data_IF_874402729081
#
_entry.id   IF_874402729081
#
_cell.length_a   1.000
_cell.length_b   1.000
_cell.length_c   1.000
_cell.angle_alpha   90.00
_cell.angle_beta   90.00
_cell.angle_gamma   90.00
#
_symmetry.space_group_name_H-M   'P 1'
#
loop_
_entity.id
_entity.type
_entity.pdbx_description
1 polymer ?
#
# COMPACT_ATOMS: atom_id res chain seq x y z
N UNK A 1 19.89 37.19 -4.97
CA UNK A 1 18.65 36.98 -4.38
C UNK A 1 18.11 35.74 -5.03
N UNK A 2 18.36 34.55 -4.54
CA UNK A 2 17.97 32.95 -5.48
C UNK A 2 16.33 33.01 -5.43
N UNK A 3 16.10 32.77 -6.80
CA UNK A 3 14.64 31.89 -7.22
C UNK A 3 14.00 30.99 -6.24
N UNK A 4 14.96 30.48 -4.92
CA UNK A 4 14.87 29.00 -4.21
C UNK A 4 13.09 29.54 -3.90
N UNK A 5 12.71 30.78 -3.51
CA UNK A 5 11.96 30.41 -2.29
C UNK A 5 10.55 30.36 -3.04
N UNK A 6 10.27 30.37 -4.43
CA UNK A 6 9.31 30.47 -5.42
C UNK A 6 8.56 28.68 -5.26
N UNK A 7 9.75 28.11 -5.93
CA UNK A 7 9.63 26.51 -5.97
C UNK A 7 9.10 25.92 -4.47
N UNK A 8 9.95 26.33 -3.33
CA UNK A 8 9.81 25.65 -2.35
C UNK A 8 8.20 25.77 -1.85
N UNK A 9 7.96 26.71 -2.03
CA UNK A 9 6.56 27.17 -1.77
C UNK A 9 5.51 26.27 -2.63
N UNK A 10 5.53 26.09 -3.96
CA UNK A 10 4.72 25.16 -4.94
C UNK A 10 4.85 23.59 -3.77
N UNK A 11 5.89 23.31 -3.86
CA UNK A 11 6.15 21.59 -3.84
C UNK A 11 5.46 21.38 -2.51
N UNK A 12 5.65 22.34 -1.21
CA UNK A 12 5.29 22.22 -0.18
C UNK A 12 3.59 22.38 0.13
N UNK A 13 3.31 23.17 -1.16
CA UNK A 13 1.73 23.28 -1.25
C UNK A 13 0.92 21.56 -1.78
N UNK A 14 1.76 21.25 -3.04
CA UNK A 14 1.70 20.05 -3.62
C UNK A 14 2.01 18.81 -2.68
N UNK A 15 2.81 19.01 -1.62
CA UNK A 15 3.36 17.71 -0.89
C UNK A 15 2.09 17.95 0.12
N UNK A 16 1.21 19.21 1.03
CA UNK A 16 0.41 19.18 1.68
C UNK A 16 -1.08 18.53 1.09
N UNK A 17 -1.23 18.48 -0.31
CA UNK A 17 -2.70 18.09 -0.95
C UNK A 17 -2.60 16.54 -0.78
N UNK A 18 -1.50 15.72 -1.13
CA UNK A 18 -0.95 14.75 -1.52
C UNK A 18 -0.89 14.04 0.14
N UNK A 19 -0.70 14.78 1.35
CA UNK A 19 -0.07 14.39 2.60
C UNK A 19 -0.39 12.54 2.82
N UNK A 20 -1.89 12.76 2.53
CA UNK A 20 -2.22 11.34 3.12
C UNK A 20 -2.31 9.96 2.16
N UNK A 21 -1.77 10.68 0.80
CA UNK A 21 -1.20 9.52 0.06
C UNK A 21 0.14 9.30 0.24
N UNK A 22 0.95 10.08 0.48
CA UNK A 22 2.66 9.87 1.09
C UNK A 22 2.66 9.59 2.64
N UNK A 23 1.77 9.34 3.14
CA UNK A 23 2.04 9.01 4.78
C UNK A 23 1.88 7.13 4.48
N UNK A 24 0.65 7.45 3.90
CA UNK A 24 0.39 5.91 3.46
C UNK A 24 0.75 5.02 3.15
N UNK A 25 1.73 5.23 2.16
CA UNK A 25 2.66 4.41 1.05
C UNK A 25 3.66 4.61 1.70
N UNK A 26 3.88 5.78 2.91
CA UNK A 26 5.96 5.50 3.87
C UNK A 26 4.96 4.57 4.53
N UNK A 27 4.27 4.38 5.19
CA UNK A 27 3.49 3.31 6.40
C UNK A 27 3.83 2.27 5.87
N UNK A 28 2.87 1.67 4.51
CA UNK A 28 3.83 0.53 3.86
C UNK A 28 4.90 -0.06 3.52
N UNK A 29 5.66 1.23 2.77
CA UNK A 29 6.86 0.65 2.98
C UNK A 29 7.76 0.39 3.96
N UNK A 30 7.52 0.97 5.10
CA UNK A 30 8.24 1.22 6.40
C UNK A 30 7.83 -0.12 6.76
N UNK A 31 6.67 -0.35 6.85
CA UNK A 31 5.96 -2.32 7.53
C UNK A 31 7.41 -2.81 8.12
N UNK A 32 7.07 -3.05 9.34
CA UNK A 32 8.50 -3.65 10.01
C UNK A 32 7.35 -4.72 11.16
N UNK A 33 6.36 -5.15 11.46
CA UNK A 33 5.63 -5.36 12.31
C UNK A 33 4.96 -6.83 11.60
N UNK A 34 4.98 -7.83 12.39
CA UNK A 34 3.99 -8.73 12.69
C UNK A 34 2.85 -8.78 13.46
N UNK A 35 2.35 -7.66 14.39
CA UNK A 35 1.15 -7.41 15.19
C UNK A 35 0.05 -7.55 14.89
N UNK A 36 -0.68 -8.39 14.71
CA UNK A 36 -2.29 -8.17 14.39
C UNK A 36 -2.56 -6.62 14.54
N UNK A 37 -2.55 -6.50 15.76
CA UNK A 37 -2.98 -4.93 15.89
C UNK A 37 -2.40 -3.70 14.96
N UNK A 38 -1.27 -3.86 14.83
CA UNK A 38 -0.40 -3.02 13.98
C UNK A 38 -0.78 -2.82 12.49
N UNK A 39 -0.68 -3.99 12.53
CA UNK A 39 -1.34 -4.19 10.36
C UNK A 39 -2.51 -3.91 10.76
N UNK A 40 -3.31 -3.92 11.54
CA UNK A 40 -4.82 -3.92 11.32
C UNK A 40 -5.04 -2.30 11.25
N UNK A 41 -4.00 -1.65 12.36
CA UNK A 41 -4.28 0.31 11.85
C UNK A 41 -3.41 0.43 10.55
N UNK A 42 -2.42 -0.10 10.15
CA UNK A 42 -1.97 0.06 8.28
C UNK A 42 -3.09 -0.19 7.62
N UNK A 43 -3.91 -1.35 7.64
CA UNK A 43 -5.06 -1.61 6.88
C UNK A 43 -6.40 -0.24 6.92
N UNK A 44 -6.49 -0.01 8.17
CA UNK A 44 -7.92 0.87 7.93
C UNK A 44 -7.09 2.30 7.71
N UNK A 45 -5.75 2.85 7.39
CA UNK A 45 -5.44 4.05 7.06
C UNK A 45 -5.06 3.67 5.32
N UNK A 46 -5.12 2.80 4.92
CA UNK A 46 -4.85 2.20 3.43
C UNK A 46 -6.28 2.61 3.10
N UNK A 47 -7.29 1.82 3.81
CA UNK A 47 -8.58 2.00 3.43
C UNK A 47 -9.63 3.12 3.35
N UNK A 48 -9.26 3.86 4.41
CA UNK A 48 -9.58 5.27 4.29
C UNK A 48 -8.92 6.24 3.49
N UNK A 49 -7.68 6.39 3.45
CA UNK A 49 -6.94 7.38 3.14
C UNK A 49 -6.88 6.69 1.19
N UNK A 50 -6.57 5.92 0.76
CA UNK A 50 -6.52 5.21 -0.71
C UNK A 50 -7.69 4.85 -1.62
N UNK A 51 -8.42 3.94 -0.44
CA UNK A 51 -9.37 3.16 -1.35
C UNK A 51 -10.69 4.41 -1.17
N UNK A 52 -11.35 4.12 0.14
CA UNK A 52 -12.77 5.26 0.12
C UNK A 52 -12.72 6.71 -0.34
N UNK A 53 -11.39 7.08 -0.17
CA UNK A 53 -11.37 8.39 -1.08
C UNK A 53 -11.38 8.50 -2.36
N UNK A 54 -11.48 7.26 -2.73
CA UNK A 54 -11.71 6.57 -4.39
C UNK A 54 -11.02 7.88 -5.29
N UNK A 55 -9.77 7.90 -4.24
CA UNK A 55 -8.11 8.23 -5.20
C UNK A 55 -7.60 6.56 -5.97
N UNK A 56 -7.54 5.63 -5.57
CA UNK A 56 -7.20 4.23 -5.58
C UNK A 56 -7.90 3.04 -5.87
N UNK A 57 -7.73 2.27 -7.08
CA UNK A 57 -8.58 1.20 -6.96
C UNK A 57 -7.74 0.16 -5.84
N UNK A 58 -9.33 -0.75 -5.19
CA UNK A 58 -8.42 -1.94 -4.41
C UNK A 58 -7.87 -2.63 -5.44
N UNK A 59 -7.65 -3.14 -5.92
CA UNK A 59 -6.98 -3.97 -6.94
C UNK A 59 -5.38 -3.14 -7.43
N UNK A 60 -5.61 -2.21 -7.31
CA UNK A 60 -3.82 -1.39 -7.41
C UNK A 60 -3.24 -1.91 -6.44
N UNK A 61 -4.16 -1.39 -5.51
CA UNK A 61 -3.44 -1.31 -4.16
C UNK A 61 -2.68 -2.86 -3.53
N UNK A 62 -3.30 -3.94 -3.88
CA UNK A 62 -2.99 -5.25 -4.07
C UNK A 62 -2.15 -5.16 -4.67
N UNK A 63 -1.73 -4.90 -6.01
CA UNK A 63 -0.72 -5.42 -6.60
C UNK A 63 0.51 -4.45 -6.17
N UNK A 64 0.39 -3.16 -5.91
CA UNK A 64 1.55 -2.35 -5.33
C UNK A 64 2.17 -2.86 -3.54
N UNK A 65 1.31 -3.55 -2.94
CA UNK A 65 1.61 -4.11 -1.72
C UNK A 65 2.54 -5.36 -2.50
N UNK A 66 2.14 -6.59 -3.38
CA UNK A 66 3.21 -7.69 -3.69
C UNK A 66 4.01 -7.42 -4.43
N UNK A 67 4.17 -5.97 -5.32
CA UNK A 67 5.41 -5.73 -5.42
C UNK A 67 6.48 -4.89 -4.42
N UNK A 68 6.15 -5.04 -3.54
CA UNK A 68 6.89 -4.69 -2.26
C UNK A 68 7.53 -5.73 -1.69
N UNK A 69 6.89 -6.81 -1.83
CA UNK A 69 7.07 -7.91 -0.83
C UNK A 69 8.51 -8.60 -1.45
N UNK A 70 9.08 -8.04 -2.66
CA UNK A 70 10.35 -7.99 -3.32
C UNK A 70 11.34 -7.69 -2.52
N UNK A 71 11.14 -6.24 -2.01
CA UNK A 71 12.13 -5.79 -1.52
C UNK A 71 11.84 -5.71 0.16
N UNK A 72 10.81 -6.15 0.61
CA UNK A 72 11.00 -6.20 2.33
C UNK A 72 10.66 -7.70 2.61
N UNK A 73 11.27 -8.99 2.02
CA UNK A 73 11.09 -10.04 2.33
C UNK A 73 10.71 -10.80 3.80
N UNK A 74 11.27 -10.05 4.86
CA UNK A 74 11.55 -9.93 6.33
C UNK A 74 9.82 -10.29 7.09
N UNK A 75 9.32 -9.29 5.94
CA UNK A 75 7.76 -9.03 6.65
C UNK A 75 6.37 -9.33 5.90
N UNK A 76 7.27 -10.74 4.37
CA UNK A 76 6.39 -10.81 4.08
C UNK A 76 4.72 -11.64 4.14
N UNK A 77 4.57 -12.07 5.62
CA UNK A 77 3.80 -12.59 5.81
C UNK A 77 2.29 -11.63 6.22
N UNK A 78 3.04 -10.39 6.96
CA UNK A 78 2.16 -9.31 7.09
C UNK A 78 1.56 -8.24 6.03
N UNK A 79 2.37 -8.28 4.44
CA UNK A 79 2.03 -8.29 3.23
C UNK A 79 1.04 -8.95 2.73
N UNK A 80 1.30 -9.93 2.38
CA UNK A 80 0.14 -10.86 2.28
C UNK A 80 -1.18 -10.74 3.18
N UNK A 81 -1.41 -10.89 4.38
CA UNK A 81 -2.17 -10.92 4.97
C UNK A 81 -3.02 -9.07 4.61
N UNK A 82 -2.26 -8.01 4.68
CA UNK A 82 -2.91 -6.84 4.28
C UNK A 82 -3.71 -7.30 2.91
N UNK A 83 -2.90 -7.62 1.66
CA UNK A 83 -3.64 -7.79 0.78
C UNK A 83 -4.83 -8.39 0.79
N UNK A 84 -4.77 -9.49 1.38
CA UNK A 84 -6.22 -10.46 1.60
C UNK A 84 -6.68 -9.62 2.43
N UNK A 85 -6.61 -8.75 3.32
CA UNK A 85 -7.57 -7.76 3.93
C UNK A 85 -8.34 -7.39 3.24
N UNK A 86 -7.71 -6.62 2.37
CA UNK A 86 -7.95 -5.70 1.40
C UNK A 86 -8.92 -6.50 -0.21
N UNK A 87 -8.31 -7.73 -0.54
CA UNK A 87 -9.07 -8.71 -1.46
C UNK A 87 -10.61 -8.86 -0.87
N UNK A 88 -10.68 -9.31 0.34
CA UNK A 88 -11.75 -9.74 1.09
C UNK A 88 -12.94 -8.89 1.28
N UNK A 89 -12.46 -7.54 1.54
CA UNK A 89 -13.45 -6.82 1.89
C UNK A 89 -13.93 -6.01 0.87
N UNK A 90 -13.12 -5.73 -0.14
CA UNK A 90 -13.84 -5.10 -1.60
C UNK A 90 -13.70 -6.42 -2.37
N UNK A 91 -14.06 -7.78 -2.46
CA UNK A 91 -14.16 -8.84 -2.96
C UNK A 91 -13.65 -8.88 -4.57
N UNK A 92 -12.03 -8.15 -4.23
CA UNK A 92 -11.55 -8.59 -5.39
C UNK A 92 -10.99 -9.72 -5.84
N UNK A 93 -11.76 -10.30 -7.16
CA UNK A 93 -11.77 -11.97 -7.38
C UNK A 93 -10.49 -11.97 -8.37
N UNK A 94 -9.87 -11.08 -8.91
CA UNK A 94 -8.91 -11.40 -10.21
C UNK A 94 -8.05 -9.87 -10.17
N UNK A 95 -6.90 -10.11 -10.32
CA UNK A 95 -5.79 -9.40 -10.74
C UNK A 95 -5.09 -9.49 -11.68
N UNK A 96 -5.56 -8.38 -12.90
CA UNK A 96 -4.98 -9.29 -14.46
C UNK A 96 -3.59 -9.03 -14.86
N UNK A 97 -2.57 -8.58 -14.03
CA UNK A 97 -1.29 -8.25 -14.42
C UNK A 97 -0.21 -8.04 -13.03
N UNK A 98 -0.70 -9.61 -11.99
CA UNK A 98 0.42 -9.39 -11.27
C UNK A 98 1.65 -10.99 -11.92
N UNK A 99 1.81 -10.44 -13.01
CA UNK A 99 2.69 -11.89 -14.31
C UNK A 99 3.33 -12.42 -13.85
N UNK A 100 4.43 -12.31 -12.25
CA UNK A 100 5.25 -13.24 -11.58
C UNK A 100 5.14 -12.99 -9.91
N UNK A 101 4.22 -12.41 -9.69
CA UNK A 101 4.16 -12.59 -8.09
C UNK A 101 3.44 -13.65 -7.45
N UNK A 102 1.96 -13.46 -7.95
CA UNK A 102 0.47 -13.89 -7.92
C UNK A 102 0.50 -15.48 -8.05
N UNK A 103 1.29 -16.11 -8.47
CA UNK A 103 1.43 -17.61 -8.48
C UNK A 103 1.91 -18.66 -7.28
N UNK A 104 2.46 -17.51 -7.20
CA UNK A 104 3.70 -18.10 -6.27
C UNK A 104 3.32 -18.26 -4.77
N UNK A 105 3.02 -16.86 -4.14
CA UNK A 105 2.31 -16.84 -3.04
C UNK A 105 1.28 -16.99 -2.80
N UNK A 106 -0.13 -17.47 -3.44
CA UNK A 106 -1.35 -17.93 -2.94
C UNK A 106 -1.70 -19.13 -2.94
N UNK A 107 -1.06 -19.81 -4.31
CA UNK A 107 -0.89 -21.29 -4.36
C UNK A 107 -0.11 -21.82 -2.98
N UNK A 108 0.84 -21.35 -2.36
CA UNK A 108 1.69 -22.02 -0.88
C UNK A 108 1.03 -22.03 0.26
N UNK A 109 0.27 -20.79 0.47
CA UNK A 109 -0.11 -20.32 1.63
C UNK A 109 -1.78 -20.79 1.97
N UNK A 110 -1.87 -21.52 1.15
CA UNK A 110 -3.77 -22.15 0.84
C UNK A 110 -3.40 -24.18 1.52
N UNK A 111 -1.62 -24.37 1.51
CA UNK A 111 -1.55 -25.85 1.47
C UNK A 111 -1.47 -25.96 2.87
#
# INVERSE_FOLDING_TARGET
MSDQDSNQSKYSKLRSVYKYFIDSYDALYQLKTEKEEELNSIYKMIKTNLIDSKKCLPQIIIKDILDIIRYNNRYTKSYLSLAKLISDDYQVKEINNVEYVSTFCFTKSMA
#
